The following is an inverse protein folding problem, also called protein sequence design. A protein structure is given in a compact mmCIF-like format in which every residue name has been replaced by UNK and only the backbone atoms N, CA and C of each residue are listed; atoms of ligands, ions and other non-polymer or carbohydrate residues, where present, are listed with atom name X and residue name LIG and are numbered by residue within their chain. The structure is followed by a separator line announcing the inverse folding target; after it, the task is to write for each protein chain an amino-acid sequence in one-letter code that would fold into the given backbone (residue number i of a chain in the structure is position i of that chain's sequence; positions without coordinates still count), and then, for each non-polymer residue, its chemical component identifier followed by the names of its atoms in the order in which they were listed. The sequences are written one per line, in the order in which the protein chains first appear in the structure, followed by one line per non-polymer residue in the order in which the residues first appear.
data_IF_304411959116
#
_entry.id   IF_304411959116
#
_cell.length_a   1.000
_cell.length_b   1.000
_cell.length_c   1.000
_cell.angle_alpha   90.00
_cell.angle_beta   90.00
_cell.angle_gamma   90.00
#
_symmetry.space_group_name_H-M   'P 1'
#
loop_
_entity.id
_entity.type
_entity.pdbx_description
1 polymer ?
#
# COMPACT_ATOMS: atom_id res chain seq x y z
N UNK A 1 -18.48 5.74 -11.71
CA UNK A 1 -17.06 5.16 -10.55
C UNK A 1 -17.92 4.07 -9.67
N UNK A 2 -17.00 3.15 -9.17
CA UNK A 2 -17.14 2.28 -8.23
C UNK A 2 -17.40 3.09 -6.71
N UNK A 3 -17.78 2.12 -5.72
CA UNK A 3 -18.27 2.54 -4.53
C UNK A 3 -16.53 2.63 -3.94
N UNK A 4 -16.64 3.22 -2.78
CA UNK A 4 -15.71 3.85 -1.93
C UNK A 4 -14.89 2.58 -1.59
N UNK A 5 -15.64 1.58 -1.07
CA UNK A 5 -14.70 0.03 -0.45
C UNK A 5 -14.40 -0.66 -1.43
N UNK A 6 -15.29 -0.74 -2.34
CA UNK A 6 -14.27 -1.55 -3.72
C UNK A 6 -13.02 -0.86 -4.13
N UNK A 7 -13.19 0.36 -4.17
CA UNK A 7 -11.69 0.89 -4.44
C UNK A 7 -10.66 0.84 -3.40
N UNK A 8 -10.44 0.35 -2.40
CA UNK A 8 -9.68 0.24 -1.33
C UNK A 8 -9.38 -1.23 -1.39
N UNK A 9 -10.45 -2.20 -1.50
CA UNK A 9 -10.42 -3.53 -1.42
C UNK A 9 -9.64 -3.95 -2.85
N UNK A 10 -9.38 -3.37 -4.16
CA UNK A 10 -9.15 -3.34 -5.09
C UNK A 10 -7.58 -2.88 -4.78
N UNK A 11 -7.21 -1.72 -4.08
CA UNK A 11 -5.69 -1.12 -3.93
C UNK A 11 -4.77 -2.28 -3.04
N UNK A 12 -5.79 -2.48 -1.82
CA UNK A 12 -5.45 -3.82 -1.21
C UNK A 12 -4.88 -5.36 -1.63
N UNK A 13 -6.03 -5.35 -2.98
CA UNK A 13 -5.30 -6.67 -3.21
C UNK A 13 -4.53 -6.64 -4.23
N UNK A 14 -4.06 -5.75 -4.76
CA UNK A 14 -2.70 -5.37 -5.81
C UNK A 14 -1.38 -5.81 -5.29
N UNK A 15 -0.95 -6.95 -5.22
CA UNK A 15 0.50 -7.22 -4.84
C UNK A 15 1.93 -6.39 -5.27
N UNK A 16 1.33 -5.84 -7.09
CA UNK A 16 2.67 -4.82 -7.28
C UNK A 16 2.65 -3.43 -6.58
N UNK A 17 3.73 -3.28 -6.04
CA UNK A 17 3.55 -2.02 -5.31
C UNK A 17 3.63 -0.68 -6.93
N UNK A 18 4.31 -0.95 -7.80
CA UNK A 18 4.49 0.55 -8.97
C UNK A 18 2.42 0.29 -9.24
N UNK A 19 1.83 -0.75 -9.33
CA UNK A 19 0.97 -0.84 -9.99
C UNK A 19 -0.41 -0.40 -8.74
N UNK A 20 0.03 -1.09 -7.22
CA UNK A 20 -0.78 -0.42 -5.76
C UNK A 20 -0.70 1.12 -6.04
N UNK A 21 0.50 1.89 -6.02
CA UNK A 21 0.70 3.31 -6.13
C UNK A 21 -0.44 4.10 -7.60
N UNK A 22 -0.32 3.25 -8.26
CA UNK A 22 -0.94 4.19 -9.82
C UNK A 22 -2.52 3.56 -9.07
N UNK A 23 -3.06 3.07 -8.92
CA UNK A 23 -4.48 3.05 -8.54
C UNK A 23 -4.76 3.30 -7.23
N UNK A 24 -3.86 3.77 -6.34
CA UNK A 24 -4.58 4.49 -5.61
C UNK A 24 -4.38 6.31 -5.84
N UNK A 25 -3.43 6.31 -6.76
CA UNK A 25 -3.43 7.82 -7.27
C UNK A 25 -4.23 8.60 -7.96
N UNK A 26 -5.21 7.54 -9.05
CA UNK A 26 -6.08 6.85 -10.08
C UNK A 26 -7.44 6.81 -8.94
N UNK A 27 -7.80 6.18 -7.93
CA UNK A 27 -8.87 6.61 -7.51
C UNK A 27 -8.73 7.88 -6.51
N UNK A 28 -7.67 8.29 -5.30
CA UNK A 28 -7.95 9.44 -5.17
C UNK A 28 -8.26 10.18 -5.88
N UNK A 29 -7.78 10.62 -7.44
CA UNK A 29 -7.92 12.02 -8.76
C UNK A 29 -9.39 11.88 -8.38
N UNK A 30 -10.10 10.63 -8.87
CA UNK A 30 -11.92 10.38 -8.92
C UNK A 30 -12.22 10.98 -7.74
N UNK A 31 -11.87 10.39 -6.68
CA UNK A 31 -12.77 11.05 -5.48
C UNK A 31 -12.84 12.29 -4.96
N UNK A 32 -11.70 13.04 -5.02
CA UNK A 32 -11.23 14.70 -5.51
C UNK A 32 -11.78 15.45 -6.10
N UNK A 33 -12.54 14.96 -7.50
CA UNK A 33 -12.82 15.59 -8.45
C UNK A 33 -14.59 15.00 -8.14
N UNK A 34 -14.89 13.76 -7.85
CA UNK A 34 -16.28 13.80 -7.65
C UNK A 34 -16.57 15.40 -6.19
N UNK A 35 -15.53 15.27 -5.25
CA UNK A 35 -16.01 15.88 -4.53
C UNK A 35 -15.72 17.54 -4.12
N UNK A 36 -15.10 17.98 -5.58
CA UNK A 36 -15.06 19.38 -5.96
C UNK A 36 -16.22 19.59 -6.55
N UNK A 37 -16.59 18.64 -7.59
CA UNK A 37 -18.13 18.75 -8.03
C UNK A 37 -19.53 18.72 -7.34
N UNK A 38 -19.16 18.48 -5.56
CA UNK A 38 -20.07 18.57 -5.04
C UNK A 38 -21.30 17.55 -4.84
N UNK A 39 -20.47 16.11 -5.69
CA UNK A 39 -21.33 14.67 -5.83
C UNK A 39 -21.36 14.12 -4.72
N UNK A 40 -22.08 13.09 -4.43
CA UNK A 40 -22.14 12.48 -3.37
C UNK A 40 -20.96 10.83 -3.72
N UNK A 41 -20.57 10.73 -3.37
CA UNK A 41 -19.32 9.35 -3.53
C UNK A 41 -19.97 8.49 -2.88
N UNK A 42 -20.72 7.27 -3.28
CA UNK A 42 -21.31 5.94 -2.68
C UNK A 42 -20.35 5.02 -2.08
N UNK A 43 -19.90 5.02 -0.43
CA UNK A 43 -19.19 3.90 0.19
C UNK A 43 -18.98 2.89 0.03
N UNK A 44 -20.85 1.66 -0.57
CA UNK A 44 -20.94 0.81 -0.68
C UNK A 44 -20.32 -0.06 0.50
N UNK A 45 -20.22 -1.48 -0.13
CA UNK A 45 -19.46 -2.62 1.10
C UNK A 45 -18.62 -3.63 0.28
N UNK A 46 -17.39 -3.85 0.78
CA UNK A 46 -17.12 -4.84 0.55
C UNK A 46 -16.52 -5.50 1.50
N UNK A 47 -15.80 -6.97 1.29
CA UNK A 47 -15.49 -7.71 2.74
C UNK A 47 -13.61 -7.27 2.03
N UNK A 48 -13.05 -6.93 3.21
CA UNK A 48 -11.27 -6.77 2.93
C UNK A 48 -10.56 -8.06 3.04
N UNK A 49 -9.63 -8.39 2.33
CA UNK A 49 -8.65 -9.09 2.72
C UNK A 49 -8.20 -9.35 4.09
N UNK A 50 -7.92 -10.63 4.47
CA UNK A 50 -7.55 -10.52 5.87
C UNK A 50 -6.16 -10.09 6.22
N UNK A 51 -4.84 -10.17 4.77
CA UNK A 51 -4.09 -9.56 4.60
C UNK A 51 -3.89 -8.84 3.48
N UNK A 52 -3.10 -7.51 3.88
CA UNK A 52 -2.96 -6.63 2.14
C UNK A 52 -2.30 -7.45 1.38
N UNK A 53 -2.22 -7.53 0.04
CA UNK A 53 -1.65 -8.49 -0.83
C UNK A 53 -0.10 -7.83 -1.27
N UNK A 54 1.14 -8.23 -1.28
CA UNK A 54 2.01 -7.66 -1.18
C UNK A 54 2.97 -8.63 -2.08
N UNK A 55 4.36 -8.28 -2.82
CA UNK A 55 5.23 -8.75 -3.56
C UNK A 55 5.99 -9.76 -2.66
N UNK A 56 6.04 -10.95 -3.63
CA UNK A 56 6.52 -11.81 -3.46
C UNK A 56 8.25 -12.19 -2.78
N UNK A 57 8.38 -10.50 -2.84
CA UNK A 57 9.79 -10.29 -2.52
C UNK A 57 9.63 -8.70 -1.81
N UNK A 58 10.60 -8.63 -0.76
CA UNK A 58 11.46 -9.14 -0.09
C UNK A 58 10.50 -10.01 0.55
N UNK A 59 11.31 -11.16 1.35
CA UNK A 59 10.02 -12.01 2.07
C UNK A 59 10.05 -11.11 4.00
N UNK A 60 9.09 -11.25 4.05
CA UNK A 60 8.47 -11.29 5.61
C UNK A 60 8.61 -11.85 6.20
N UNK A 61 9.97 -11.59 7.56
CA UNK A 61 10.44 -12.19 8.46
C UNK A 61 10.15 -11.32 9.87
N UNK A 62 9.81 -12.56 11.17
CA UNK A 62 9.50 -12.19 12.16
C UNK A 62 10.86 -10.89 12.55
N UNK A 63 10.70 -10.05 13.80
CA UNK A 63 11.97 -9.02 13.78
C UNK A 63 12.84 -9.71 14.51
N UNK A 64 13.03 -10.85 14.98
CA UNK A 64 14.18 -11.93 15.93
C UNK A 64 14.86 -12.39 14.44
N UNK A 65 14.26 -12.41 13.51
CA UNK A 65 14.58 -13.33 12.19
C UNK A 65 15.50 -12.07 11.21
N UNK A 66 15.10 -11.24 11.39
CA UNK A 66 16.03 -10.14 10.49
C UNK A 66 17.67 -9.81 10.96
N UNK A 67 18.24 -10.12 9.93
CA UNK A 67 19.55 -9.85 10.15
C UNK A 67 19.76 -8.81 10.91
N UNK A 68 20.50 -8.41 12.30
CA UNK A 68 20.84 -7.41 12.68
C UNK A 68 22.53 -6.74 12.23
N UNK A 69 21.82 -5.44 11.61
CA UNK A 69 23.36 -4.52 10.89
C UNK A 69 23.58 -3.62 11.51
N UNK A 70 24.40 -2.75 11.50
CA UNK A 70 25.34 -1.58 12.06
C UNK A 70 24.19 -0.78 11.50
N UNK A 71 23.55 0.60 12.32
CA UNK A 71 22.93 1.73 11.13
C UNK A 71 23.92 2.34 10.43
N UNK A 72 25.07 3.06 11.26
CA UNK A 72 26.06 3.33 10.75
C UNK A 72 26.81 2.98 9.55
N UNK A 73 26.85 1.67 9.22
CA UNK A 73 27.40 1.38 8.28
C UNK A 73 26.09 1.48 6.74
N UNK A 74 26.94 1.34 5.54
CA UNK A 74 26.79 1.61 4.36
C UNK A 74 25.10 0.18 4.12
N UNK A 75 26.00 -0.75 4.07
CA UNK A 75 24.68 -1.87 4.61
C UNK A 75 23.55 -1.61 5.58
N UNK A 76 23.91 -1.04 6.96
CA UNK A 76 22.49 -1.23 7.46
C UNK A 76 21.58 0.21 7.29
N UNK A 77 22.81 1.20 6.52
CA UNK A 77 21.88 2.24 5.97
C UNK A 77 20.48 1.39 5.24
N UNK A 78 21.11 1.41 3.84
CA UNK A 78 19.79 0.79 3.12
C UNK A 78 19.30 -0.28 3.21
N UNK A 79 19.58 -1.20 4.31
CA UNK A 79 18.70 -2.01 5.05
C UNK A 79 17.84 -1.21 5.61
N UNK A 80 17.92 -0.50 6.51
CA UNK A 80 17.21 0.69 6.94
C UNK A 80 15.83 1.14 6.34
N UNK A 81 17.02 1.92 5.26
CA UNK A 81 15.67 2.81 4.17
C UNK A 81 14.70 1.73 3.34
N UNK A 82 15.31 0.69 2.82
CA UNK A 82 14.42 -0.42 2.67
C UNK A 82 13.34 -1.22 3.44
N UNK A 83 13.37 -0.96 4.33
CA UNK A 83 12.83 -1.47 5.78
C UNK A 83 11.38 -0.21 5.95
N UNK A 84 12.07 0.76 6.00
CA UNK A 84 11.36 1.69 6.09
C UNK A 84 9.67 1.99 5.15
N UNK A 85 10.68 1.89 3.80
CA UNK A 85 9.93 1.86 2.30
C UNK A 85 9.02 1.09 2.36
N UNK A 86 8.88 -0.58 2.63
CA UNK A 86 8.18 -1.71 3.10
C UNK A 86 7.34 -0.94 3.71
N UNK A 87 7.31 -0.32 5.02
CA UNK A 87 6.74 -0.07 5.69
C UNK A 87 5.14 0.54 5.26
N UNK A 88 5.53 1.64 4.47
CA UNK A 88 5.16 2.51 3.88
C UNK A 88 4.26 1.78 2.36
N UNK A 89 4.40 0.55 2.43
CA UNK A 89 3.62 -0.05 1.49
C UNK A 89 2.45 -0.62 1.58
#
# INVERSE_FOLDING_TARGET
MIPLAEMACKVLTTPNGRDKTALSRKFAAQWFEKRHADMTVEIGNCEPPSFPARPSRPDLLAPRDVPKRKPGTRIGRIALLHAVAHIEL
#
